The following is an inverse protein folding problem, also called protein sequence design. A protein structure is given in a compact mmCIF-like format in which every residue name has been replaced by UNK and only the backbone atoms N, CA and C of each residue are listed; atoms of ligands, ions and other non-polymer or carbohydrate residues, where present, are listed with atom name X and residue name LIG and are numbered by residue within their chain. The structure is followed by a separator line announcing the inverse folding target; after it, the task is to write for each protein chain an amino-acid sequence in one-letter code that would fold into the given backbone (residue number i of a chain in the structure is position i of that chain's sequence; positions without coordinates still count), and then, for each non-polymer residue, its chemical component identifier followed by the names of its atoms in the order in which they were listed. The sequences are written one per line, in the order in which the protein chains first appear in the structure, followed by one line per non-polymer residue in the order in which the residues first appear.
data_IF_738313413980
#
_entry.id   IF_738313413980
#
_cell.length_a   1.000
_cell.length_b   1.000
_cell.length_c   1.000
_cell.angle_alpha   90.00
_cell.angle_beta   90.00
_cell.angle_gamma   90.00
#
_symmetry.space_group_name_H-M   'P 1'
#
loop_
_entity.id
_entity.type
_entity.pdbx_description
1 polymer ?
#
# COMPACT_ATOMS: atom_id res chain seq x y z
N UNK A 1 -5.69 10.91 -8.92
CA UNK A 1 -5.66 9.42 -7.78
C UNK A 1 -7.13 8.79 -7.43
N UNK A 2 -6.67 7.82 -7.15
CA UNK A 2 -7.93 6.77 -6.84
C UNK A 2 -8.06 7.51 -5.24
N UNK A 3 -9.57 7.64 -4.81
CA UNK A 3 -10.13 8.35 -3.83
C UNK A 3 -10.04 7.11 -2.63
N UNK A 4 -10.12 5.96 -2.94
CA UNK A 4 -9.69 4.65 -1.95
C UNK A 4 -7.53 5.10 -1.23
N UNK A 5 -6.91 5.42 -1.85
CA UNK A 5 -5.69 5.77 -2.16
C UNK A 5 -5.46 6.87 -1.50
N UNK A 6 -6.42 7.99 -1.45
CA UNK A 6 -6.22 9.29 -1.15
C UNK A 6 -6.51 9.51 0.48
N UNK A 7 -7.79 8.22 0.81
CA UNK A 7 -8.13 8.12 1.78
C UNK A 7 -7.17 7.52 2.66
N UNK A 8 -6.76 6.23 2.27
CA UNK A 8 -5.63 5.81 3.12
C UNK A 8 -4.32 6.43 3.69
N UNK A 9 -3.99 7.88 2.53
CA UNK A 9 -2.84 8.23 3.01
C UNK A 9 -3.25 9.46 4.01
N UNK A 10 -4.67 10.07 3.89
CA UNK A 10 -5.01 10.67 4.91
C UNK A 10 -4.79 9.80 6.55
N UNK A 11 -5.66 8.67 6.54
CA UNK A 11 -5.35 8.01 7.86
C UNK A 11 -4.12 7.53 7.95
N UNK A 12 -3.28 7.37 7.11
CA UNK A 12 -1.65 6.77 7.36
C UNK A 12 -0.98 8.14 8.35
N UNK A 13 -1.40 9.44 8.02
CA UNK A 13 -0.92 11.04 8.06
C UNK A 13 -1.38 11.09 9.39
N UNK A 14 -3.08 10.88 9.52
CA UNK A 14 -3.19 11.00 11.26
C UNK A 14 -3.00 10.09 12.15
N UNK A 15 -2.15 8.66 11.30
CA UNK A 15 -1.63 7.83 12.67
C UNK A 15 -0.22 7.75 13.16
N UNK A 16 0.39 9.26 12.26
CA UNK A 16 1.67 9.07 12.58
C UNK A 16 2.33 7.78 11.62
N UNK A 17 1.96 7.70 10.99
CA UNK A 17 2.34 6.14 10.45
C UNK A 17 3.34 6.65 9.06
N UNK A 18 4.94 6.76 9.16
CA UNK A 18 5.63 7.08 8.04
C UNK A 18 5.78 5.85 7.24
N UNK A 19 5.40 6.99 5.69
CA UNK A 19 5.56 5.64 4.77
C UNK A 19 6.20 6.87 3.58
N UNK A 20 6.68 6.08 2.50
CA UNK A 20 7.09 6.80 1.21
C UNK A 20 6.87 5.63 0.33
N UNK A 21 6.42 6.44 -0.95
CA UNK A 21 6.79 5.60 -2.21
C UNK A 21 8.31 5.05 -2.63
N UNK A 22 8.47 3.82 -3.09
CA UNK A 22 9.51 2.94 -2.61
C UNK A 22 9.98 2.83 -4.34
N UNK A 23 9.35 2.98 -5.01
CA UNK A 23 9.75 1.98 -6.66
C UNK A 23 8.47 3.05 -7.27
N UNK A 24 9.32 3.10 -8.75
CA UNK A 24 8.52 3.29 -9.92
C UNK A 24 8.50 4.89 -10.00
N UNK A 25 8.61 6.01 -9.81
CA UNK A 25 8.89 7.22 -9.73
C UNK A 25 7.83 7.63 -10.87
N UNK A 26 8.52 7.12 -12.19
CA UNK A 26 7.80 7.27 -13.45
C UNK A 26 6.31 6.79 -13.80
N UNK A 27 5.76 5.97 -13.14
CA UNK A 27 4.45 5.29 -13.17
C UNK A 27 4.31 5.78 -11.40
N UNK A 28 4.27 7.04 -10.78
CA UNK A 28 3.38 6.58 -9.62
C UNK A 28 2.05 7.37 -10.12
N UNK A 29 1.92 8.01 -10.98
CA UNK A 29 0.74 8.70 -11.49
C UNK A 29 -0.54 7.38 -11.83
N UNK A 30 0.34 6.86 -12.81
CA UNK A 30 -0.77 5.87 -13.24
C UNK A 30 -0.87 5.10 -12.31
N UNK A 31 -0.13 4.32 -10.99
CA UNK A 31 -0.10 3.32 -9.87
C UNK A 31 -1.35 3.95 -8.79
N UNK A 32 -1.47 5.40 -8.90
CA UNK A 32 -2.36 6.13 -8.04
C UNK A 32 -3.57 6.01 -8.84
N UNK A 33 -3.67 6.14 -9.65
CA UNK A 33 -4.88 5.82 -10.71
C UNK A 33 -5.47 4.48 -11.26
N UNK A 34 -4.94 3.26 -10.39
CA UNK A 34 -5.29 1.94 -10.37
C UNK A 34 -4.78 1.12 -11.17
N UNK A 35 -3.93 1.70 -12.07
CA UNK A 35 -2.87 0.99 -13.14
C UNK A 35 -1.12 0.46 -12.46
N UNK A 36 -1.64 -0.79 -12.19
CA UNK A 36 -0.37 -1.87 -11.82
C UNK A 36 -0.68 -1.33 -10.11
N UNK A 37 1.12 -1.55 -9.62
CA UNK A 37 0.89 -2.03 -8.09
C UNK A 37 2.14 -0.49 -7.71
N UNK A 38 1.21 0.08 -6.64
CA UNK A 38 1.68 0.98 -6.03
C UNK A 38 2.40 0.36 -5.08
N UNK A 39 3.77 0.96 -5.13
CA UNK A 39 5.06 0.30 -4.09
C UNK A 39 5.36 1.55 -2.98
N UNK A 40 4.97 0.78 -1.71
CA UNK A 40 5.12 1.66 -0.53
C UNK A 40 6.46 1.41 0.28
N UNK A 41 7.08 1.98 1.15
CA UNK A 41 8.07 1.43 1.78
C UNK A 41 7.42 2.23 3.12
N UNK A 42 6.94 1.23 4.36
CA UNK A 42 7.06 1.95 5.84
C UNK A 42 7.77 0.62 6.73
N UNK A 43 8.26 1.95 7.92
CA UNK A 43 9.34 1.07 8.68
C UNK A 43 8.75 -0.06 9.38
N UNK A 44 9.60 -0.86 9.71
CA UNK A 44 9.05 -1.98 10.21
C UNK A 44 8.20 -1.79 11.48
N UNK A 45 8.51 -1.14 12.62
CA UNK A 45 8.01 -0.46 13.56
C UNK A 45 6.65 0.29 13.74
N UNK A 46 6.52 0.12 12.31
CA UNK A 46 5.08 1.03 11.98
C UNK A 46 3.97 0.27 11.14
N UNK A 47 4.82 -1.40 11.04
CA UNK A 47 3.78 -2.63 10.70
C UNK A 47 2.35 -2.74 11.33
N UNK A 48 2.55 -2.80 12.56
CA UNK A 48 1.38 -2.88 12.98
C UNK A 48 0.40 -1.88 13.01
N UNK A 49 0.62 -0.73 12.91
CA UNK A 49 -0.40 0.45 12.63
C UNK A 49 -1.15 0.18 11.42
N UNK A 50 0.10 0.25 10.42
CA UNK A 50 -0.19 0.11 8.80
C UNK A 50 -1.07 -0.85 8.47
N UNK A 51 -0.98 -2.38 8.76
CA UNK A 51 -2.23 -3.35 8.63
C UNK A 51 -3.57 -3.00 9.16
N UNK A 52 -3.70 -2.49 10.35
CA UNK A 52 -4.70 -1.73 10.72
C UNK A 52 -5.34 -0.94 10.11
N UNK A 53 -4.77 0.01 9.55
CA UNK A 53 -5.47 1.51 8.97
C UNK A 53 -5.93 0.82 8.01
N UNK A 54 -4.95 0.35 7.00
CA UNK A 54 -5.09 -0.51 5.38
C UNK A 54 -6.34 -1.47 5.69
N UNK A 55 -6.92 -1.98 6.68
CA UNK A 55 -7.80 -2.71 7.05
C UNK A 55 -9.43 -2.18 6.97
N UNK A 56 -8.77 -0.67 7.76
CA UNK A 56 -10.01 0.02 8.26
C UNK A 56 -10.28 0.92 6.71
N UNK A 57 -9.57 0.90 5.75
CA UNK A 57 -9.68 1.97 4.88
C UNK A 57 -9.91 1.30 3.79
N UNK A 58 -10.13 -0.38 3.84
CA UNK A 58 -10.99 -1.18 2.74
C UNK A 58 -10.48 -1.86 2.24
N UNK A 59 -8.96 -2.18 2.44
CA UNK A 59 -7.85 -2.71 1.68
C UNK A 59 -7.77 -3.66 2.31
N UNK A 60 -7.64 -5.01 1.67
CA UNK A 60 -7.45 -6.56 2.32
C UNK A 60 -6.05 -7.12 1.97
N UNK A 61 -5.12 -7.59 2.97
CA UNK A 61 -4.19 -8.37 2.74
C UNK A 61 -4.81 -9.26 1.62
N UNK A 62 -4.19 -9.88 0.71
CA UNK A 62 -3.42 -10.86 -0.09
C UNK A 62 -2.43 -11.82 0.38
N UNK A 63 -2.94 -13.71 0.65
CA UNK A 63 -1.65 -14.21 1.64
C UNK A 63 -1.17 -15.40 -0.42
N UNK A 64 -0.09 -15.05 -0.90
CA UNK A 64 0.52 -15.59 -1.77
C UNK A 64 1.51 -16.69 -1.49
N UNK A 65 1.09 -17.66 -1.77
CA UNK A 65 1.36 -19.04 -1.21
C UNK A 65 3.33 -19.09 -2.09
N UNK A 66 3.17 -18.50 -3.42
CA UNK A 66 4.09 -18.56 -3.71
C UNK A 66 5.24 -17.39 -3.97
N UNK A 67 5.52 -16.54 -2.72
CA UNK A 67 6.17 -14.79 -2.65
C UNK A 67 5.99 -14.58 -1.64
N UNK A 68 6.25 -15.34 -0.52
CA UNK A 68 6.67 -15.23 1.30
C UNK A 68 7.87 -14.96 1.52
N UNK A 69 7.61 -13.40 1.86
CA UNK A 69 8.79 -12.44 2.06
C UNK A 69 8.63 -12.19 3.25
N UNK A 70 8.92 -11.92 4.39
CA UNK A 70 8.46 -11.90 5.91
C UNK A 70 8.39 -10.21 5.88
N UNK A 71 8.62 -9.47 4.59
CA UNK A 71 8.82 -8.21 4.94
C UNK A 71 8.05 -7.38 3.98
N UNK A 72 6.98 -8.35 3.30
CA UNK A 72 6.29 -7.70 1.62
C UNK A 72 5.44 -8.21 1.84
N UNK A 73 3.88 -6.94 2.61
CA UNK A 73 2.45 -7.42 1.95
C UNK A 73 2.37 -7.29 1.31
N UNK A 74 1.25 -7.38 0.63
CA UNK A 74 0.12 -7.37 -0.46
C UNK A 74 -1.34 -6.97 -0.25
N UNK A 75 -1.67 -5.72 -0.87
CA UNK A 75 -3.29 -5.12 -0.16
C UNK A 75 -3.81 -5.24 -1.40
N UNK A 76 -5.30 -5.37 -0.89
CA UNK A 76 -6.11 -5.01 -2.53
C UNK A 76 -6.92 -4.35 -2.11
N UNK A 77 -8.19 -3.16 -2.49
CA UNK A 77 -9.14 -2.55 -2.34
C UNK A 77 -9.76 -2.10 -3.27
N UNK A 78 -10.96 -1.84 -3.33
CA UNK A 78 -11.74 -1.87 -4.90
C UNK A 78 -12.21 -0.30 -4.07
N UNK A 79 -11.54 0.69 -5.32
CA UNK A 79 -12.22 1.95 -5.26
C UNK A 79 -13.53 2.24 -6.03
N UNK A 80 -14.27 2.64 -4.78
CA UNK A 80 -16.11 2.70 -5.33
C UNK A 80 -16.23 3.77 -6.45
N UNK A 81 -15.59 4.59 -6.32
CA UNK A 81 -16.01 5.88 -7.27
C UNK A 81 -15.91 5.73 -8.49
N UNK A 82 -14.53 4.65 -8.94
CA UNK A 82 -14.25 4.56 -10.42
C UNK A 82 -14.32 2.90 -10.74
N UNK A 83 -14.89 2.09 -9.56
CA UNK A 83 -14.89 0.76 -9.74
C UNK A 83 -13.36 0.17 -10.18
N UNK A 84 -12.60 0.91 -10.02
CA UNK A 84 -11.01 -0.07 -10.31
C UNK A 84 -10.50 -0.57 -9.34
N UNK A 85 -9.67 -1.63 -9.52
CA UNK A 85 -8.95 -1.96 -7.88
C UNK A 85 -7.61 -1.66 -7.84
N UNK A 86 -7.59 -1.31 -6.32
CA UNK A 86 -6.22 -1.02 -6.34
C UNK A 86 -4.88 -1.44 -5.49
N UNK A 87 -3.99 -1.65 -6.04
CA UNK A 87 -2.61 -2.45 -5.28
C UNK A 87 -1.60 -1.99 -4.85
N UNK A 88 -1.45 -2.64 -3.45
CA UNK A 88 -0.06 -2.04 -3.26
C UNK A 88 0.61 -3.14 -2.60
N UNK A 89 2.08 -2.61 -3.23
CA UNK A 89 3.36 -4.08 -2.24
C UNK A 89 3.93 -2.87 -1.18
N UNK A 90 3.67 -3.21 -0.23
CA UNK A 90 4.37 -2.87 1.57
C UNK A 90 5.24 -3.36 1.52
N UNK A 91 6.31 -2.52 1.52
CA UNK A 91 8.05 -3.51 2.10
C UNK A 91 8.47 -2.39 3.48
N UNK A 92 8.75 -3.40 4.47
CA UNK A 92 8.86 -3.08 5.67
C UNK A 92 10.14 -3.00 6.21
N UNK A 93 10.88 -3.54 5.07
CA UNK A 93 12.91 -3.21 5.35
C UNK A 93 12.89 -3.42 3.88
N UNK A 94 13.92 -2.58 3.80
CA UNK A 94 14.73 -2.16 2.27
C UNK A 94 15.79 -3.90 2.49
N UNK A 95 15.90 -3.96 1.34
CA UNK A 95 16.33 -5.55 1.50
C UNK A 95 17.41 -4.72 0.01
N UNK A 96 18.59 -4.39 0.06
CA UNK A 96 19.94 -4.54 -0.99
C UNK A 96 20.71 -5.36 -1.31
N UNK A 97 20.62 -5.93 -2.51
CA UNK A 97 21.25 -6.92 -2.72
C UNK A 97 20.99 -7.75 -4.16
#
# INVERSE_FOLDING_TARGET
MLEIFDNLFKALHAGDVTFCNWKGHHALESHLDGDGDLDLFVPLRCKAEFEKIAESEDFRRVISYQADHDFVEHYYGLDKATFKFAHIHVYFKIVTG
#
